data_IF_422407871794
#
_entry.id   IF_422407871794
#
_cell.length_a   1.000
_cell.length_b   1.000
_cell.length_c   1.000
_cell.angle_alpha   90.00
_cell.angle_beta   90.00
_cell.angle_gamma   90.00
#
_symmetry.space_group_name_H-M   'P 1'
#
loop_
_entity.id
_entity.type
_entity.pdbx_description
1 polymer ?
#
# COMPACT_ATOMS: atom_id res chain seq x y z
N UNK A 1 -27.62 -3.61 -2.65
CA UNK A 1 -28.07 -5.18 -3.08
C UNK A 1 -26.52 -5.33 -2.87
N UNK A 2 -25.78 -6.35 -1.74
CA UNK A 2 -24.64 -6.91 -1.70
C UNK A 2 -23.58 -7.32 -2.94
N UNK A 3 -22.29 -7.61 -3.00
CA UNK A 3 -21.94 -8.04 -4.01
C UNK A 3 -22.08 -8.86 -4.32
N UNK A 4 -22.45 -9.41 -6.04
CA UNK A 4 -22.97 -10.86 -6.04
C UNK A 4 -21.77 -11.81 -6.46
N UNK A 5 -20.47 -11.37 -6.51
CA UNK A 5 -19.29 -11.99 -6.77
C UNK A 5 -18.14 -11.29 -5.51
N UNK A 6 -18.34 -11.85 -4.59
CA UNK A 6 -17.58 -11.39 -3.48
C UNK A 6 -16.02 -12.34 -4.02
N UNK A 7 -15.08 -11.15 -3.64
CA UNK A 7 -13.39 -11.36 -3.93
C UNK A 7 -13.19 -12.90 -3.17
N UNK A 8 -13.78 -13.16 -1.71
CA UNK A 8 -13.52 -14.38 -0.76
C UNK A 8 -13.66 -15.77 -2.52
N UNK A 9 -14.52 -15.76 -3.29
CA UNK A 9 -15.33 -16.79 -4.17
C UNK A 9 -14.39 -16.98 -5.45
N UNK A 10 -13.11 -15.63 -5.79
CA UNK A 10 -12.81 -16.11 -7.19
C UNK A 10 -12.24 -17.16 -7.40
N UNK A 11 -11.64 -18.00 -6.92
CA UNK A 11 -11.26 -19.30 -6.50
C UNK A 11 -12.44 -20.36 -7.19
N UNK A 12 -13.29 -20.25 -6.29
CA UNK A 12 -14.14 -21.00 -6.51
C UNK A 12 -15.38 -20.83 -8.10
N UNK A 13 -15.51 -19.75 -8.27
CA UNK A 13 -16.02 -19.16 -9.82
C UNK A 13 -14.84 -19.40 -10.80
N UNK A 14 -13.46 -19.93 -10.40
CA UNK A 14 -12.91 -20.03 -11.88
C UNK A 14 -12.07 -18.90 -12.64
N UNK A 15 -12.04 -17.54 -11.74
CA UNK A 15 -11.66 -16.49 -12.32
C UNK A 15 -9.90 -16.11 -11.98
N UNK A 16 -9.09 -17.21 -12.86
CA UNK A 16 -7.80 -17.36 -12.63
C UNK A 16 -7.04 -16.50 -13.47
N UNK A 17 -7.71 -15.98 -14.18
CA UNK A 17 -7.05 -14.51 -15.05
C UNK A 17 -7.29 -13.43 -14.31
N UNK A 18 -8.15 -13.24 -12.94
CA UNK A 18 -8.27 -12.29 -12.15
C UNK A 18 -7.03 -12.37 -11.10
N UNK A 19 -6.40 -13.47 -10.74
CA UNK A 19 -5.52 -13.70 -9.74
C UNK A 19 -4.11 -13.32 -10.29
N UNK A 20 -2.91 -12.84 -10.27
CA UNK A 20 -1.70 -11.97 -10.30
C UNK A 20 -0.71 -12.60 -9.88
N UNK A 21 0.40 -13.42 -9.58
CA UNK A 21 1.30 -13.71 -9.15
C UNK A 21 2.51 -12.71 -9.03
N UNK A 22 2.59 -12.27 -7.52
CA UNK A 22 3.21 -10.71 -7.63
C UNK A 22 4.98 -10.87 -7.19
N UNK A 23 4.99 -12.02 -6.42
CA UNK A 23 6.34 -12.56 -6.24
C UNK A 23 6.41 -13.69 -5.64
N UNK A 24 7.49 -14.23 -5.81
CA UNK A 24 8.07 -15.44 -5.76
C UNK A 24 9.54 -15.88 -5.27
N UNK A 25 9.95 -17.11 -4.74
CA UNK A 25 10.92 -16.86 -4.48
C UNK A 25 12.16 -17.64 -5.30
N UNK A 26 11.70 -19.20 -5.59
CA UNK A 26 12.19 -20.05 -6.50
C UNK A 26 11.43 -20.20 -7.95
N UNK A 27 10.35 -19.27 -8.35
CA UNK A 27 9.28 -19.28 -9.34
C UNK A 27 9.24 -17.84 -9.82
N UNK A 28 10.73 -16.94 -9.80
CA UNK A 28 10.86 -15.80 -10.36
C UNK A 28 10.36 -15.49 -11.73
N UNK A 29 10.44 -16.41 -12.49
CA UNK A 29 10.38 -16.27 -13.95
C UNK A 29 9.04 -16.19 -14.50
N UNK A 30 8.07 -16.64 -13.72
CA UNK A 30 6.59 -16.84 -14.17
C UNK A 30 5.89 -15.47 -13.03
N UNK A 31 6.35 -14.72 -12.19
CA UNK A 31 6.36 -13.11 -11.52
C UNK A 31 5.59 -12.06 -12.68
N UNK A 32 4.54 -12.02 -11.93
CA UNK A 32 4.06 -10.69 -13.07
C UNK A 32 2.44 -11.39 -14.24
N UNK A 33 2.75 -13.01 -13.94
CA UNK A 33 1.59 -14.12 -14.94
C UNK A 33 0.44 -13.94 -14.19
N UNK A 34 -0.56 -14.08 -14.43
CA UNK A 34 -1.48 -14.50 -13.95
C UNK A 34 -2.28 -16.34 -14.24
N UNK A 35 -2.48 -16.57 -12.83
CA UNK A 35 -2.78 -18.05 -12.65
C UNK A 35 -3.85 -18.63 -13.98
N UNK A 36 -4.12 -18.05 -14.72
CA UNK A 36 -4.94 -18.75 -16.23
C UNK A 36 -3.53 -19.01 -16.71
N UNK A 37 -2.72 -18.15 -17.46
CA UNK A 37 -1.71 -18.25 -18.05
C UNK A 37 -0.29 -19.29 -17.45
N UNK A 38 -0.01 -18.95 -15.99
CA UNK A 38 0.88 -20.27 -15.36
C UNK A 38 -0.17 -21.40 -15.70
N UNK A 39 -1.26 -21.84 -15.24
CA UNK A 39 -1.73 -23.30 -15.52
C UNK A 39 -1.57 -23.33 -17.51
N UNK A 40 -1.99 -22.79 -17.98
CA UNK A 40 -1.36 -22.78 -19.30
C UNK A 40 0.33 -23.45 -19.65
N UNK A 41 1.21 -22.56 -19.25
CA UNK A 41 2.19 -22.99 -19.31
C UNK A 41 2.90 -24.47 -18.79
N UNK A 42 2.72 -24.64 -17.36
CA UNK A 42 2.96 -25.75 -16.86
C UNK A 42 1.86 -26.59 -17.25
N UNK A 43 0.74 -26.56 -18.24
CA UNK A 43 0.02 -27.73 -18.41
C UNK A 43 -0.83 -28.53 -17.26
N UNK A 44 -1.43 -27.93 -16.01
CA UNK A 44 -2.46 -28.08 -15.48
C UNK A 44 -3.21 -27.12 -14.77
N UNK A 45 -4.13 -27.77 -13.90
CA UNK A 45 -5.09 -26.75 -13.81
C UNK A 45 -4.69 -25.56 -13.01
N UNK A 46 -4.93 -24.65 -13.10
CA UNK A 46 -4.54 -23.07 -12.18
C UNK A 46 -4.46 -23.50 -10.42
N UNK A 47 -6.00 -24.24 -10.16
CA UNK A 47 -5.53 -24.51 -8.53
C UNK A 47 -4.07 -25.73 -8.05
N UNK A 48 -3.91 -26.28 -9.30
CA UNK A 48 -3.04 -27.28 -8.93
C UNK A 48 -1.53 -26.33 -9.00
N UNK A 49 -1.42 -25.73 -10.04
CA UNK A 49 -0.34 -24.49 -10.26
C UNK A 49 -0.14 -23.93 -8.72
N UNK A 50 -1.39 -23.37 -8.37
CA UNK A 50 -0.86 -22.72 -7.18
C UNK A 50 0.03 -23.54 -5.89
N UNK A 51 -0.75 -24.70 -5.91
CA UNK A 51 -0.21 -25.71 -4.41
C UNK A 51 0.98 -26.14 -5.37
N UNK A 52 1.72 -26.45 -6.28
CA UNK A 52 2.51 -26.90 -6.87
C UNK A 52 4.11 -25.73 -6.73
N UNK A 53 3.39 -24.43 -7.12
CA UNK A 53 4.03 -23.41 -6.57
C UNK A 53 4.58 -23.47 -5.10
N UNK A 54 3.52 -23.38 -4.00
CA UNK A 54 3.84 -23.61 -2.57
C UNK A 54 4.45 -24.81 -2.06
N UNK A 55 3.97 -25.76 -2.63
CA UNK A 55 5.71 -27.24 -2.59
C UNK A 55 6.64 -26.70 -2.85
N UNK A 56 7.24 -26.16 -3.92
CA UNK A 56 8.57 -25.48 -4.83
C UNK A 56 9.11 -24.20 -4.17
N UNK A 57 8.17 -23.30 -3.04
CA UNK A 57 8.96 -22.60 -1.93
C UNK A 57 9.35 -23.26 -1.27
N UNK A 58 8.53 -23.98 -0.48
CA UNK A 58 9.23 -24.66 0.32
C UNK A 58 9.16 -23.95 1.83
N UNK A 59 10.02 -23.98 2.26
CA UNK A 59 10.78 -22.30 3.73
C UNK A 59 10.41 -21.28 3.28
N UNK A 60 10.17 -21.16 2.18
CA UNK A 60 10.06 -19.41 1.88
C UNK A 60 8.73 -19.22 0.93
N UNK A 61 7.56 -20.42 1.10
CA UNK A 61 6.12 -20.03 0.93
C UNK A 61 5.68 -18.94 1.31
N UNK A 62 6.09 -18.54 2.42
CA UNK A 62 5.48 -16.49 3.09
C UNK A 62 6.45 -15.63 2.54
N UNK A 63 6.62 -15.78 1.19
CA UNK A 63 7.47 -14.91 0.26
C UNK A 63 6.57 -14.69 -0.71
N UNK A 64 5.99 -16.00 -0.84
CA UNK A 64 4.33 -16.04 -2.02
C UNK A 64 3.85 -15.10 -1.93
N UNK A 65 3.57 -14.11 -2.82
CA UNK A 65 2.35 -12.94 -2.79
C UNK A 65 1.56 -12.89 -4.06
N UNK A 66 0.35 -13.11 -4.09
CA UNK A 66 -0.71 -12.55 -4.85
C UNK A 66 -1.43 -11.75 -4.61
N UNK A 67 -1.98 -10.81 -6.04
CA UNK A 67 -3.49 -10.20 -5.86
C UNK A 67 -4.06 -10.23 -7.16
N UNK A 68 -5.24 -10.08 -6.65
CA UNK A 68 -6.42 -10.15 -6.98
C UNK A 68 -7.14 -8.81 -8.01
N UNK A 69 -7.81 -8.49 -9.18
CA UNK A 69 -8.29 -8.20 -9.75
C UNK A 69 -9.93 -7.71 -9.74
N UNK A 70 -10.41 -7.78 -8.00
CA UNK A 70 -11.62 -8.20 -7.89
C UNK A 70 -12.07 -6.79 -7.37
N UNK A 71 -11.77 -5.64 -6.84
CA UNK A 71 -12.47 -4.14 -7.11
C UNK A 71 -12.74 -3.69 -8.26
N UNK A 72 -13.69 -3.61 -8.37
CA UNK A 72 -13.93 -2.08 -9.32
C UNK A 72 -13.91 -0.72 -8.80
N UNK A 73 -13.31 0.33 -9.96
CA UNK A 73 -13.08 1.19 -9.56
C UNK A 73 -14.36 2.18 -8.69
N UNK A 74 -15.38 1.63 -9.25
CA UNK A 74 -16.49 2.67 -8.83
C UNK A 74 -16.55 2.08 -7.34
N UNK A 75 -16.33 0.79 -6.67
CA UNK A 75 -16.80 0.44 -5.40
C UNK A 75 -15.66 1.39 -4.86
N UNK A 76 -14.42 1.33 -5.66
CA UNK A 76 -13.35 1.65 -4.14
C UNK A 76 -13.33 3.05 -4.23
N UNK A 77 -13.88 4.05 -5.67
CA UNK A 77 -14.27 5.40 -5.08
C UNK A 77 -15.58 5.76 -4.88
N UNK A 78 -16.55 4.88 -4.23
CA UNK A 78 -17.92 4.91 -3.35
C UNK A 78 -17.03 4.79 -2.36
N UNK A 79 -16.40 3.83 -1.84
CA UNK A 79 -15.49 3.66 -0.46
C UNK A 79 -14.77 4.98 0.17
N UNK A 80 -14.09 5.75 -0.72
CA UNK A 80 -13.31 6.74 -0.76
C UNK A 80 -14.59 7.94 -0.77
N UNK A 81 -15.42 8.06 -1.48
CA UNK A 81 -16.46 9.38 -1.29
C UNK A 81 -17.27 9.99 0.38
N UNK A 82 -16.81 7.91 1.41
CA UNK A 82 -17.77 8.28 2.33
C UNK A 82 -16.51 9.06 3.59
N UNK A 83 -17.23 10.20 4.68
CA UNK A 83 -16.48 10.69 5.11
C UNK A 83 -15.49 9.55 6.48
N UNK A 84 -16.26 9.23 7.28
CA UNK A 84 -15.16 7.55 7.61
C UNK A 84 -14.13 7.00 6.64
N UNK A 85 -14.37 6.87 6.27
CA UNK A 85 -13.13 6.22 5.14
C UNK A 85 -11.92 6.70 5.59
N UNK A 86 -11.11 5.74 6.16
CA UNK A 86 -9.46 6.22 5.76
C UNK A 86 -8.54 5.70 4.86
N UNK A 87 -7.43 5.89 4.87
CA UNK A 87 -6.43 4.82 3.59
C UNK A 87 -5.42 4.06 4.62
N UNK A 88 -4.95 3.03 4.37
CA UNK A 88 -3.80 2.87 5.05
C UNK A 88 -3.27 2.00 4.06
N UNK A 89 -1.73 1.42 4.40
CA UNK A 89 -0.85 0.92 3.59
C UNK A 89 -1.30 -0.84 3.06
N UNK A 90 -1.93 -0.88 4.47
CA UNK A 90 -1.42 -2.20 4.86
C UNK A 90 -0.58 -3.78 4.08
N UNK A 91 0.77 -3.22 4.77
CA UNK A 91 1.81 -3.58 4.09
C UNK A 91 3.00 -3.70 5.47
N UNK A 92 4.04 -4.21 5.31
CA UNK A 92 5.16 -4.07 6.60
C UNK A 92 6.16 -2.93 5.97
N UNK A 93 6.84 -2.56 7.20
CA UNK A 93 7.50 -1.36 7.28
C UNK A 93 8.91 -2.14 7.16
N UNK A 94 9.77 -2.23 5.64
CA UNK A 94 10.60 -2.95 5.27
C UNK A 94 11.39 -1.37 4.50
N UNK A 95 12.90 -1.75 5.23
CA UNK A 95 14.27 -0.90 4.35
C UNK A 95 14.98 -1.66 3.13
N UNK A 96 15.58 -0.80 2.01
CA UNK A 96 16.20 -1.05 0.93
C UNK A 96 17.47 -1.51 1.37
N UNK A 97 18.01 -1.50 2.90
CA UNK A 97 19.32 -2.26 3.03
C UNK A 97 18.87 -2.90 4.42
N UNK A 98 20.26 -4.00 4.62
CA UNK A 98 20.24 -4.84 5.74
C UNK A 98 19.30 -5.72 5.26
N UNK A 99 19.11 -6.61 6.93
CA UNK A 99 18.66 -8.14 6.23
C UNK A 99 17.63 -7.78 5.40
N UNK A 100 17.00 -6.84 5.46
CA UNK A 100 15.23 -6.95 5.32
C UNK A 100 15.32 -6.30 3.50
N UNK A 101 16.35 -5.94 3.02
CA UNK A 101 16.49 -5.75 1.91
C UNK A 101 15.58 -6.35 0.78
N UNK A 102 15.54 -7.14 1.01
CA UNK A 102 14.82 -8.49 0.30
C UNK A 102 13.66 -9.38 0.37
N UNK A 103 13.11 -8.33 1.48
CA UNK A 103 11.43 -8.79 2.05
C UNK A 103 10.99 -8.08 1.37
N UNK A 104 9.35 -8.75 0.86
CA UNK A 104 8.40 -7.53 -0.25
C UNK A 104 7.14 -7.52 0.77
N UNK A 105 7.02 -6.80 1.41
CA UNK A 105 5.52 -6.41 2.09
C UNK A 105 4.06 -6.63 1.62
N UNK A 106 4.29 -5.76 0.08
CA UNK A 106 3.51 -5.35 -0.79
C UNK A 106 4.22 -4.48 -1.57
N UNK A 107 3.47 -4.76 -3.42
CA UNK A 107 4.12 -3.94 -4.30
C UNK A 107 4.06 -2.30 -4.01
N UNK A 108 3.13 -1.85 -3.04
CA UNK A 108 2.88 -0.49 -3.10
C UNK A 108 3.33 0.08 -1.30
N UNK A 109 3.93 -0.82 -1.17
CA UNK A 109 5.02 -0.46 0.54
C UNK A 109 5.50 1.07 1.02
N UNK A 110 6.46 0.94 -0.34
CA UNK A 110 7.32 2.42 -0.43
C UNK A 110 6.57 3.81 -0.98
N UNK A 111 5.33 3.62 -1.54
CA UNK A 111 4.82 4.42 -2.46
C UNK A 111 3.58 4.93 -1.62
N UNK A 112 2.71 3.96 -1.32
CA UNK A 112 1.24 3.83 -1.29
C UNK A 112 0.52 5.34 -0.93
N UNK A 113 0.96 6.08 -0.20
CA UNK A 113 0.65 7.57 0.12
C UNK A 113 0.48 8.32 -0.91
N UNK A 114 1.56 8.30 -1.85
CA UNK A 114 2.08 9.26 -2.42
C UNK A 114 1.02 8.25 -4.05
N UNK A 115 0.86 7.03 -4.10
CA UNK A 115 -0.01 6.79 -5.32
C UNK A 115 -1.34 7.20 -4.57
N UNK A 116 -1.62 7.05 -3.81
CA UNK A 116 -3.16 7.74 -3.26
C UNK A 116 -3.46 9.35 -3.63
N UNK A 117 -2.36 10.23 -3.07
CA UNK A 117 -2.64 11.53 -3.82
C UNK A 117 -2.55 11.70 -5.33
N UNK A 118 -1.20 10.71 -5.88
CA UNK A 118 -1.42 11.08 -7.17
C UNK A 118 -2.47 10.65 -8.10
N UNK A 119 -3.04 9.27 -7.21
CA UNK A 119 -4.22 8.40 -8.67
C UNK A 119 -5.51 9.00 -8.09
N UNK A 120 -6.20 9.04 -6.90
CA UNK A 120 -7.23 9.65 -6.35
C UNK A 120 -7.91 10.69 -6.68
N UNK A 121 -6.63 11.99 -6.15
CA UNK A 121 -6.86 12.71 -5.71
C UNK A 121 -6.24 13.91 -6.75
N UNK A 122 -5.10 13.74 -7.47
CA UNK A 122 -4.31 14.41 -8.48
C UNK A 122 -5.12 14.33 -9.91
N UNK A 123 -4.77 13.02 -10.33
CA UNK A 123 -5.08 12.34 -11.98
C UNK A 123 -6.82 12.38 -11.97
N UNK A 124 -7.44 11.70 -10.95
CA UNK A 124 -8.96 11.25 -11.32
C UNK A 124 -9.65 12.34 -10.60
N UNK A 125 -9.39 13.37 -9.50
CA UNK A 125 -10.02 14.03 -9.11
C UNK A 125 -11.44 13.54 -8.02
N UNK A 126 -11.10 11.92 -7.84
CA UNK A 126 -12.17 11.58 -6.96
C UNK A 126 -12.35 12.29 -5.75
N UNK A 127 -11.22 12.89 -4.79
CA UNK A 127 -10.87 13.88 -3.71
C UNK A 127 -10.36 15.24 -4.07
N UNK A 128 -11.22 16.02 -3.43
CA UNK A 128 -10.59 17.33 -3.24
C UNK A 128 -8.65 16.81 -2.46
N UNK A 129 -8.00 17.97 -2.82
CA UNK A 129 -6.75 17.29 -1.76
C UNK A 129 -7.35 17.85 -0.40
N UNK A 130 -8.04 18.62 0.14
CA UNK A 130 -8.37 18.60 1.80
C UNK A 130 -8.48 17.40 1.93
N UNK A 131 -9.65 16.57 1.22
CA UNK A 131 -10.62 15.26 1.68
C UNK A 131 -9.40 14.16 1.70
N UNK A 132 -8.79 14.41 0.91
CA UNK A 132 -7.82 13.17 0.39
C UNK A 132 -6.54 13.52 1.82
N UNK A 133 -6.06 14.37 1.81
CA UNK A 133 -5.43 14.37 3.19
C UNK A 133 -6.25 14.37 4.22
N UNK A 134 -7.04 15.15 4.85
CA UNK A 134 -8.02 14.58 5.85
C UNK A 134 -8.00 12.34 5.77
N UNK A 135 -7.84 11.91 4.82
CA UNK A 135 -8.23 10.53 4.95
C UNK A 135 -6.97 9.74 5.23
N UNK A 136 -5.95 10.57 5.34
CA UNK A 136 -4.60 10.29 5.69
C UNK A 136 -4.28 10.66 7.44
N UNK A 137 -4.75 11.72 7.64
CA UNK A 137 -4.23 12.43 8.74
C UNK A 137 -5.35 12.69 9.63
N UNK A 138 -6.45 13.49 9.54
CA UNK A 138 -7.23 14.16 10.85
C UNK A 138 -8.51 12.66 10.68
N UNK A 139 -8.51 12.07 9.74
CA UNK A 139 -10.01 10.82 10.15
C UNK A 139 -9.38 9.66 10.93
N UNK A 140 -7.86 8.83 10.94
CA UNK A 140 -7.11 8.30 11.19
C UNK A 140 -7.12 8.87 13.03
N UNK A 141 -6.59 9.99 12.91
CA UNK A 141 -6.31 10.34 14.13
C UNK A 141 -7.86 10.45 15.17
N UNK A 142 -8.65 11.02 14.57
CA UNK A 142 -9.87 11.22 15.55
C UNK A 142 -10.22 9.57 15.49
N UNK A 143 -10.30 8.46 14.79
CA UNK A 143 -10.53 7.16 14.77
C UNK A 143 -9.91 6.56 15.63
N UNK A 144 -8.53 7.15 15.88
CA UNK A 144 -7.49 6.47 17.10
C UNK A 144 -7.62 7.37 18.46
N UNK A 145 -8.49 8.46 18.64
CA UNK A 145 -8.42 9.47 19.40
C UNK A 145 -6.62 10.02 19.92
N UNK A 146 -6.32 10.25 19.11
CA UNK A 146 -4.38 10.84 18.99
C UNK A 146 -4.89 12.08 19.41
N UNK A 147 -5.14 12.86 20.61
CA UNK A 147 -4.25 13.82 21.34
C UNK A 147 -3.91 14.81 20.69
N UNK A 148 -3.95 15.63 19.74
CA UNK A 148 -2.70 16.70 19.77
C UNK A 148 -2.37 16.42 18.47
N UNK A 149 -2.84 15.52 17.43
CA UNK A 149 -2.00 14.79 16.52
C UNK A 149 -3.47 14.80 15.20
N UNK A 150 -2.92 14.69 14.01
CA UNK A 150 -3.51 14.45 12.55
C UNK A 150 -4.16 16.40 12.26
N UNK A 151 -4.05 17.29 12.90
CA UNK A 151 -4.31 18.56 12.37
C UNK A 151 -2.98 19.69 12.56
N UNK A 152 -2.93 20.65 11.19
CA UNK A 152 -2.33 21.84 11.53
C UNK A 152 -2.78 22.59 12.50
N UNK A 153 -2.47 22.89 13.83
CA UNK A 153 -2.89 23.78 14.91
C UNK A 153 -1.93 23.80 15.98
N UNK A 154 -2.04 25.67 16.36
CA UNK A 154 -1.10 25.75 17.46
C UNK A 154 -1.45 24.69 18.39
N UNK A 155 -0.30 24.80 19.35
CA UNK A 155 -0.25 23.49 20.60
C UNK A 155 -0.62 22.05 20.22
N UNK A 156 -0.52 21.81 18.79
CA UNK A 156 -0.56 20.20 18.29
C UNK A 156 1.15 19.82 18.36
N UNK A 157 1.11 18.18 18.43
CA UNK A 157 2.72 18.15 17.29
C UNK A 157 3.10 18.83 16.20
N UNK A 158 4.54 18.93 16.18
CA UNK A 158 4.86 19.35 14.67
C UNK A 158 5.27 17.67 13.72
N UNK A 159 4.04 17.17 13.50
CA UNK A 159 4.08 15.87 12.66
C UNK A 159 3.75 16.53 11.20
N UNK A 160 4.31 16.64 10.35
CA UNK A 160 4.34 17.86 9.06
C UNK A 160 4.97 17.13 7.91
N UNK A 161 4.38 16.97 6.70
CA UNK A 161 4.91 16.58 5.34
C UNK A 161 4.87 17.75 4.23
N UNK A 162 5.97 18.31 4.28
CA UNK A 162 6.00 19.10 3.09
C UNK A 162 6.17 18.42 1.67
N UNK A 163 5.07 18.60 0.72
CA UNK A 163 5.11 17.93 -0.78
C UNK A 163 4.80 18.48 -1.42
N UNK A 164 5.20 18.48 -3.48
CA UNK A 164 4.74 18.53 -4.38
C UNK A 164 3.31 18.26 -4.91
N UNK A 165 2.53 18.62 -4.44
CA UNK A 165 1.38 18.17 -5.13
C UNK A 165 0.84 17.83 -6.75
N UNK A 166 2.15 18.34 -7.70
CA UNK A 166 1.87 18.26 -8.88
C UNK A 166 3.27 17.26 -9.08
N UNK A 167 4.01 16.75 -8.60
CA UNK A 167 5.09 16.12 -8.59
C UNK A 167 4.88 14.50 -7.70
N UNK A 168 4.36 14.19 -6.86
CA UNK A 168 3.95 13.45 -5.84
C UNK A 168 3.49 11.68 -6.60
N UNK A 169 4.03 11.14 -6.87
CA UNK A 169 4.18 9.96 -7.68
C UNK A 169 4.76 8.46 -6.74
N UNK A 170 3.97 7.59 -6.70
CA UNK A 170 4.63 6.18 -6.49
C UNK A 170 5.81 5.97 -7.54
N UNK A 171 7.12 5.40 -7.30
CA UNK A 171 7.60 4.66 -8.78
C UNK A 171 7.59 3.37 -8.75
N UNK A 172 6.34 2.89 -7.77
CA UNK A 172 6.91 0.92 -7.29
C UNK A 172 6.41 0.74 -8.48
N UNK A 173 6.39 -0.31 -9.30
CA UNK A 173 6.24 -1.21 -10.29
C UNK A 173 5.63 -2.69 -10.01
N UNK A 174 5.25 -3.56 -10.61
CA UNK A 174 5.41 -5.26 -10.26
C UNK A 174 6.71 -5.90 -9.90
N UNK A 175 7.31 -5.34 -11.24
CA UNK A 175 8.58 -5.71 -11.74
C UNK A 175 9.35 -4.98 -10.28
N UNK A 176 9.70 -3.65 -10.22
CA UNK A 176 10.13 -2.86 -9.18
C UNK A 176 9.08 -2.69 -7.77
N UNK A 177 9.04 -3.06 -7.61
CA UNK A 177 8.16 -2.41 -5.86
C UNK A 177 8.57 -1.51 -4.73
N UNK A 178 10.18 -2.15 -4.86
CA UNK A 178 11.12 -1.21 -3.65
C UNK A 178 11.37 0.42 -4.18
N UNK A 179 10.80 1.06 -4.97
CA UNK A 179 10.77 1.87 -4.70
C UNK A 179 10.42 3.02 -4.46
N UNK A 180 11.13 4.05 -3.60
CA UNK A 180 10.81 5.21 -2.91
C UNK A 180 9.53 6.21 -3.76
N UNK A 181 8.65 6.78 -3.22
CA UNK A 181 7.88 7.72 -3.69
C UNK A 181 8.69 8.73 -3.84
N UNK A 182 8.40 9.67 -4.98
CA UNK A 182 8.79 11.30 -5.32
C UNK A 182 8.20 12.23 -4.92
N UNK A 183 8.36 13.22 -4.76
CA UNK A 183 7.61 14.58 -4.64
C UNK A 183 7.30 14.74 -3.52
N UNK A 184 7.91 14.29 -2.55
CA UNK A 184 7.92 14.13 -0.92
C UNK A 184 9.18 15.29 -0.35
N UNK A 185 9.49 16.20 0.10
CA UNK A 185 10.30 17.45 -0.11
C UNK A 185 10.94 17.38 1.39
N UNK A 186 9.56 17.40 2.51
CA UNK A 186 10.00 17.03 4.25
C UNK A 186 9.24 16.85 4.81
N UNK A 187 9.60 15.99 5.65
CA UNK A 187 9.17 14.70 7.11
C UNK A 187 9.28 15.80 8.16
N UNK A 188 8.85 16.31 9.19
CA UNK A 188 8.88 16.20 10.92
C UNK A 188 8.51 15.53 10.85
N UNK A 189 8.40 14.96 12.38
CA UNK A 189 7.92 13.66 13.48
C UNK A 189 8.53 15.21 15.01
N UNK A 190 7.50 14.88 15.47
CA UNK A 190 7.18 15.96 16.80
C UNK A 190 8.53 17.29 16.42
N UNK A 191 8.28 17.59 15.61
CA UNK A 191 9.29 19.12 15.08
C UNK A 191 10.54 18.78 14.58
N UNK A 192 11.48 17.27 14.51
CA UNK A 192 12.17 17.18 14.38
C UNK A 192 12.42 16.61 12.43
N UNK A 193 13.43 17.10 11.61
CA UNK A 193 13.02 16.36 10.21
C UNK A 193 13.68 14.60 10.57
N UNK A 194 12.99 14.09 9.87
CA UNK A 194 12.73 12.69 9.49
C UNK A 194 13.18 12.65 8.52
N UNK A 195 13.00 13.56 7.69
CA UNK A 195 13.18 13.33 5.91
C UNK A 195 13.37 15.18 5.62
N UNK A 196 14.61 15.36 5.14
CA UNK A 196 14.55 16.84 4.66
C UNK A 196 15.21 17.25 3.44
N UNK A 197 14.75 17.85 2.21
CA UNK A 197 15.51 17.78 0.57
C UNK A 197 15.24 16.56 0.38
N UNK A 198 14.28 16.11 0.42
CA UNK A 198 14.38 14.36 -0.18
C UNK A 198 14.85 13.41 0.10
N UNK A 199 15.68 13.64 1.69
CA UNK A 199 17.06 12.29 1.80
C UNK A 199 16.20 12.72 3.60
N UNK A 200 16.59 10.79 4.02
CA UNK A 200 16.11 10.27 5.19
C UNK A 200 17.62 11.21 5.75
N UNK A 201 17.37 11.48 7.40
CA UNK A 201 17.87 11.61 8.34
C UNK A 201 18.05 10.68 9.24
N UNK A 202 19.42 11.01 10.38
CA UNK A 202 19.90 9.94 10.64
C UNK A 202 19.28 10.08 12.59
N UNK A 203 17.86 10.96 12.23
CA UNK A 203 17.32 11.20 13.61
C UNK A 203 15.54 10.07 13.70
N UNK A 204 15.64 9.42 14.96
CA UNK A 204 14.64 8.35 14.80
C UNK A 204 13.48 9.15 15.84
N UNK A 205 12.92 10.60 15.74
CA UNK A 205 12.07 11.06 16.53
C UNK A 205 10.99 10.85 17.11
N UNK A 206 10.36 9.24 16.62
CA UNK A 206 8.87 8.81 17.10
C UNK A 206 8.77 8.33 18.68
N UNK A 207 7.58 9.05 19.12
CA UNK A 207 7.63 8.29 20.78
C UNK A 207 6.37 7.52 20.36
N UNK A 208 6.07 6.76 21.80
CA UNK A 208 5.09 5.50 21.40
C UNK A 208 3.95 6.33 22.26
N UNK A 209 3.43 6.52 22.08
CA UNK A 209 1.72 7.18 22.08
C UNK A 209 1.16 6.52 23.26
N UNK A 210 0.57 7.27 24.01
CA UNK A 210 0.23 6.49 25.53
C UNK A 210 -1.04 7.45 25.80
N UNK A 211 -1.50 8.43 25.62
CA UNK A 211 -2.73 9.16 25.74
C UNK A 211 -3.73 9.24 24.29
N UNK A 212 -4.57 8.40 24.84
CA UNK A 212 -5.91 8.52 23.74
C UNK A 212 -7.03 9.57 24.29
N UNK A 213 -8.10 9.97 23.26
CA UNK A 213 -8.63 10.62 23.63
C UNK A 213 -9.85 9.45 23.97
N UNK A 214 -10.80 9.57 25.14
CA UNK A 214 -11.56 8.29 25.82
C UNK A 214 -13.32 8.84 25.04
#
# INVERSE_FOLDING_TARGET
IANPQPMWLIVKAEKWSDIVLLNATHNKDIVGMDFAEIGRMRNCHPYDAVLDILLEEGQDLMSCMWASRSFRDADVDLCLSQSECAVISDTVATANEGVLKDHLGSLTGYGWAARFLQHYVRDRGVLSLADGLAKLTSVPAARLGLKGRGHLKVGYHADICVFDPINIASNATAKNPRRYASGICHVLVNGKFSMRDGTRMPINAGQVIREFAV
#
